data_IF_036276756109
#
_entry.id   IF_036276756109
#
_cell.length_a   1.000
_cell.length_b   1.000
_cell.length_c   1.000
_cell.angle_alpha   90.00
_cell.angle_beta   90.00
_cell.angle_gamma   90.00
#
_symmetry.space_group_name_H-M   'P 1'
#
loop_
_entity.id
_entity.type
_entity.pdbx_description
1 polymer ?
#
# COMPACT_ATOMS: atom_id res chain seq x y z
N UNK A 1 21.16 1.78 4.37
CA UNK A 1 19.82 0.93 4.09
C UNK A 1 19.22 0.86 5.39
N UNK A 2 17.13 0.80 5.90
CA UNK A 2 16.78 0.58 6.52
C UNK A 2 17.33 -1.00 7.44
N UNK A 3 17.45 -1.40 8.82
CA UNK A 3 17.70 -2.56 8.92
C UNK A 3 16.52 -3.86 8.32
N UNK A 4 16.72 -4.44 7.18
CA UNK A 4 16.02 -5.23 6.93
C UNK A 4 15.70 -6.33 7.46
N UNK A 5 15.57 -6.45 8.70
CA UNK A 5 14.89 -7.64 10.07
C UNK A 5 14.07 -7.49 10.80
N UNK A 6 13.06 -5.57 10.30
CA UNK A 6 12.68 -5.05 11.58
C UNK A 6 11.19 -5.02 11.18
N UNK A 7 10.16 -5.36 11.54
CA UNK A 7 8.94 -5.13 11.37
C UNK A 7 8.53 -3.55 10.97
N UNK A 8 8.37 -3.02 9.93
CA UNK A 8 8.16 -1.36 9.65
C UNK A 8 6.78 -1.20 8.68
N UNK A 9 6.52 0.13 8.99
CA UNK A 9 5.16 0.25 7.80
C UNK A 9 6.01 1.68 6.89
N UNK A 10 5.68 1.26 5.80
CA UNK A 10 6.02 2.16 4.65
C UNK A 10 4.82 2.06 3.93
N UNK A 11 4.65 4.12 3.95
CA UNK A 11 3.15 4.02 3.17
C UNK A 11 2.99 5.67 2.25
N UNK A 12 2.18 6.11 1.64
CA UNK A 12 2.04 7.44 1.48
C UNK A 12 1.32 8.49 2.22
N UNK A 13 0.65 8.09 3.52
CA UNK A 13 0.35 9.16 4.58
C UNK A 13 -1.36 9.60 4.29
N UNK A 14 -1.31 9.31 3.56
CA UNK A 14 -3.00 9.41 2.05
C UNK A 14 -3.94 9.59 3.63
N UNK A 15 -5.15 10.04 3.11
CA UNK A 15 -6.25 9.83 3.79
C UNK A 15 -7.20 8.21 3.67
N UNK A 16 -7.72 8.04 4.75
CA UNK A 16 -8.66 7.02 4.34
C UNK A 16 -7.81 5.52 5.04
N UNK A 17 -7.36 4.58 4.00
CA UNK A 17 -7.12 3.23 4.64
C UNK A 17 -5.18 3.58 4.82
N UNK A 18 -4.44 4.47 4.78
CA UNK A 18 -2.96 4.85 4.77
C UNK A 18 -2.76 5.84 6.20
N UNK A 19 -3.90 6.49 6.20
CA UNK A 19 -3.74 7.31 7.91
C UNK A 19 -4.26 6.22 9.19
N UNK A 20 -5.11 4.39 8.70
CA UNK A 20 -5.60 3.36 9.19
C UNK A 20 -4.34 2.99 9.58
N UNK A 21 -3.68 2.53 8.49
CA UNK A 21 -2.78 2.10 9.17
C UNK A 21 -1.41 2.36 10.02
N UNK A 22 -1.49 3.86 9.86
CA UNK A 22 -0.14 4.43 10.22
C UNK A 22 -0.98 4.63 11.56
N UNK A 23 -1.97 4.47 12.43
CA UNK A 23 -2.30 4.78 13.75
C UNK A 23 -2.60 3.15 14.45
N UNK A 24 -2.86 2.26 13.43
CA UNK A 24 -2.44 1.16 13.64
C UNK A 24 -1.03 0.57 14.44
N UNK A 25 -0.27 1.00 13.30
CA UNK A 25 1.24 0.90 13.63
C UNK A 25 1.37 1.64 14.59
N UNK A 26 1.05 3.12 15.25
CA UNK A 26 1.18 3.69 15.92
C UNK A 26 0.98 2.81 17.27
N UNK A 27 -0.18 2.36 17.29
CA UNK A 27 -1.11 2.01 18.54
C UNK A 27 -0.50 0.33 19.05
N UNK A 28 0.47 -0.83 18.11
CA UNK A 28 1.60 -1.55 17.75
C UNK A 28 3.12 -0.99 18.35
N UNK A 29 3.44 -0.10 18.61
CA UNK A 29 4.83 0.59 18.49
C UNK A 29 5.70 0.01 17.65
N UNK A 30 5.08 0.23 16.15
CA UNK A 30 5.78 -0.29 15.04
C UNK A 30 6.34 0.86 14.27
N UNK A 31 7.31 1.18 13.71
CA UNK A 31 8.07 2.14 12.90
C UNK A 31 7.08 2.18 12.01
N UNK A 32 7.30 3.85 11.42
CA UNK A 32 6.88 3.97 10.45
C UNK A 32 7.47 4.84 9.64
N UNK A 33 7.37 4.98 8.05
CA UNK A 33 7.98 6.09 7.38
C UNK A 33 6.92 5.99 6.28
N UNK A 34 6.87 7.35 6.42
CA UNK A 34 5.95 7.86 5.07
C UNK A 34 6.07 8.41 3.76
N UNK A 35 6.49 8.22 3.06
CA UNK A 35 7.02 8.42 1.84
C UNK A 35 6.29 9.93 1.30
N UNK A 36 6.70 10.90 0.97
CA UNK A 36 6.43 12.13 0.42
C UNK A 36 6.76 12.56 -0.91
N UNK A 37 6.07 13.78 -1.37
CA UNK A 37 6.90 14.74 -2.42
C UNK A 37 6.15 16.38 -2.47
N UNK A 38 6.69 16.73 -3.39
CA UNK A 38 6.63 18.01 -3.26
C UNK A 38 4.90 18.37 -3.48
N UNK A 39 4.06 19.14 -3.01
CA UNK A 39 2.59 19.25 -3.06
C UNK A 39 1.88 18.11 -2.86
N UNK A 40 2.75 16.71 -2.15
CA UNK A 40 1.53 15.59 -1.66
C UNK A 40 0.85 15.95 -0.41
N UNK A 41 -0.31 15.95 -0.53
CA UNK A 41 -1.62 15.93 1.04
C UNK A 41 -1.15 14.36 1.71
N UNK A 42 -0.65 14.31 2.87
CA UNK A 42 -1.09 13.41 3.64
C UNK A 42 -1.80 14.14 5.00
N UNK A 43 -2.50 12.64 5.44
CA UNK A 43 -3.55 12.79 6.61
C UNK A 43 -2.48 11.96 7.77
N UNK A 44 -1.89 11.81 7.63
CA UNK A 44 -1.05 11.04 8.80
C UNK A 44 0.83 11.23 8.37
N UNK A 45 1.24 12.23 8.97
CA UNK A 45 2.81 12.38 8.59
C UNK A 45 3.74 12.25 9.38
N UNK A 46 3.32 10.66 9.92
CA UNK A 46 4.91 10.10 10.80
C UNK A 46 6.33 9.65 10.22
N UNK A 47 6.83 9.89 10.77
CA UNK A 47 8.08 9.83 10.01
C UNK A 47 8.39 10.20 8.23
N UNK A 48 7.96 11.10 8.04
CA UNK A 48 8.08 11.48 6.66
C UNK A 48 9.33 11.36 6.08
N UNK A 49 9.46 10.88 4.69
CA UNK A 49 10.57 11.16 4.01
C UNK A 49 10.26 11.61 2.88
N UNK A 50 10.63 12.93 2.40
CA UNK A 50 10.45 13.63 1.27
C UNK A 50 11.55 13.32 0.03
N UNK A 51 10.91 12.35 -0.71
CA UNK A 51 11.51 11.97 -2.08
C UNK A 51 11.74 13.27 -2.75
N UNK A 52 13.08 13.69 -3.03
CA UNK A 52 13.50 14.22 -4.54
C UNK A 52 13.16 13.80 -5.58
N UNK A 53 13.59 14.92 -6.66
CA UNK A 53 13.33 14.47 -8.28
C UNK A 53 14.12 13.60 -8.23
N UNK A 54 16.01 13.60 -8.08
CA UNK A 54 16.48 11.89 -8.18
C UNK A 54 15.73 10.74 -7.85
N UNK A 55 15.74 10.87 -6.42
CA UNK A 55 15.11 9.61 -5.78
C UNK A 55 13.81 9.07 -6.39
N UNK A 56 12.51 10.04 -6.96
CA UNK A 56 11.73 9.90 -7.41
C UNK A 56 11.76 9.06 -9.26
N UNK A 57 13.21 9.78 -9.78
CA UNK A 57 13.45 9.25 -11.28
C UNK A 57 14.28 7.58 -11.17
N UNK A 58 14.52 7.53 -9.90
CA UNK A 58 14.84 5.49 -9.89
C UNK A 58 13.67 5.03 -9.65
N UNK A 59 12.16 5.54 -9.66
CA UNK A 59 10.89 5.38 -9.13
C UNK A 59 10.57 5.13 -10.85
N UNK A 60 11.30 5.41 -11.83
CA UNK A 60 10.88 5.56 -13.06
C UNK A 60 10.90 3.81 -13.55
N UNK A 61 10.11 3.34 -13.27
CA UNK A 61 9.56 1.93 -13.42
C UNK A 61 9.09 1.96 -15.17
N UNK A 62 9.52 1.38 -16.36
CA UNK A 62 8.61 1.71 -17.62
C UNK A 62 7.19 1.91 -17.49
N UNK A 63 7.13 2.71 -17.15
CA UNK A 63 5.16 3.93 -17.38
C UNK A 63 4.78 2.70 -17.78
N UNK A 64 4.82 2.73 -18.98
CA UNK A 64 4.59 1.78 -20.27
C UNK A 64 4.35 0.38 -20.12
N UNK A 65 4.96 -0.40 -19.16
CA UNK A 65 4.59 -1.75 -18.67
C UNK A 65 3.64 -1.70 -17.88
N UNK A 66 2.95 -0.62 -16.66
CA UNK A 66 2.08 -0.83 -16.42
C UNK A 66 1.20 -0.43 -16.75
N UNK A 67 0.84 1.31 -17.25
CA UNK A 67 0.18 1.52 -18.13
C UNK A 67 -0.72 0.98 -18.81
N UNK A 68 0.30 -0.28 -19.77
CA UNK A 68 -0.43 -1.10 -20.68
C UNK A 68 -1.02 -2.49 -19.59
N UNK A 69 -1.03 -2.86 -18.39
CA UNK A 69 -1.75 -3.82 -17.85
C UNK A 69 -2.76 -3.08 -17.41
N UNK A 70 -2.96 -1.79 -16.76
CA UNK A 70 -3.88 -1.02 -16.33
C UNK A 70 -4.88 -0.97 -17.63
N UNK A 71 -4.39 -0.77 -19.01
CA UNK A 71 -5.49 -0.28 -19.95
C UNK A 71 -5.80 1.07 -19.79
N UNK A 72 -5.27 2.01 -19.12
CA UNK A 72 -5.81 3.67 -18.66
C UNK A 72 -4.66 4.52 -19.46
N UNK A 73 -5.28 5.77 -19.86
CA UNK A 73 -4.89 6.59 -20.01
C UNK A 73 -5.24 7.51 -19.19
N UNK A 74 -3.93 8.64 -18.84
CA UNK A 74 -4.28 10.00 -18.03
C UNK A 74 -3.91 10.94 -18.66
N UNK A 75 -4.43 11.94 -17.71
CA UNK A 75 -4.15 13.35 -18.38
C UNK A 75 -3.73 14.42 -17.63
N UNK A 76 -3.12 14.10 -16.44
CA UNK A 76 -2.13 14.82 -15.13
C UNK A 76 -1.03 13.81 -15.19
N UNK A 77 0.04 14.08 -16.46
CA UNK A 77 1.07 13.07 -16.48
C UNK A 77 1.71 13.22 -15.28
N UNK A 78 2.33 14.57 -14.94
CA UNK A 78 3.37 14.92 -13.66
C UNK A 78 2.88 14.50 -12.82
N UNK A 79 1.65 14.83 -12.19
CA UNK A 79 1.45 14.78 -10.64
C UNK A 79 1.14 13.03 -10.21
N UNK A 80 0.60 12.08 -11.65
CA UNK A 80 0.44 10.81 -11.67
C UNK A 80 1.44 10.09 -11.44
N UNK A 81 3.05 10.84 -12.46
CA UNK A 81 3.95 10.14 -12.20
C UNK A 81 4.70 10.08 -11.07
N UNK A 82 4.53 11.51 -10.18
CA UNK A 82 5.09 11.27 -8.58
C UNK A 82 4.89 10.67 -7.95
N UNK A 83 3.63 10.09 -7.89
CA UNK A 83 2.87 9.24 -7.47
C UNK A 83 3.15 7.86 -7.26
N UNK A 84 3.32 7.34 -9.20
CA UNK A 84 4.08 6.10 -9.45
C UNK A 84 5.07 6.29 -8.56
N UNK A 85 5.97 6.94 -8.92
CA UNK A 85 7.43 6.70 -8.45
C UNK A 85 7.47 7.13 -7.04
N UNK A 86 6.27 7.82 -6.23
CA UNK A 86 6.19 7.02 -4.81
C UNK A 86 6.12 5.64 -4.47
N UNK A 87 4.77 5.10 -5.12
CA UNK A 87 4.96 4.11 -5.05
C UNK A 87 5.37 2.87 -5.14
N UNK A 88 6.62 3.08 -6.22
CA UNK A 88 7.64 2.58 -6.82
C UNK A 88 8.59 1.72 -5.20
N UNK A 89 9.02 3.09 -4.45
CA UNK A 89 9.76 3.01 -3.25
C UNK A 89 9.07 2.53 -2.15
N UNK A 90 7.78 2.57 -1.93
CA UNK A 90 6.82 2.01 -1.43
C UNK A 90 7.00 0.35 -1.10
N UNK A 91 6.58 0.25 -2.67
CA UNK A 91 6.76 -1.62 -2.91
C UNK A 91 7.63 -2.22 -3.10
N UNK A 92 9.09 -1.37 -3.89
CA UNK A 92 10.43 -2.16 -3.16
C UNK A 92 11.46 -2.01 -2.17
N UNK A 93 10.92 -1.24 -1.08
CA UNK A 93 11.17 -1.15 0.55
C UNK A 93 10.71 -2.37 1.13
N UNK A 94 9.30 -3.06 0.45
CA UNK A 94 8.37 -3.87 1.76
C UNK A 94 8.62 -5.27 0.93
N UNK A 95 7.95 -6.05 1.90
CA UNK A 95 7.86 -7.81 1.26
C UNK A 95 6.07 -7.85 0.81
N UNK A 96 6.01 -7.14 1.69
CA UNK A 96 3.97 -7.23 1.39
C UNK A 96 3.55 -5.99 1.29
N UNK A 97 2.58 -6.17 0.78
CA UNK A 97 1.61 -4.98 0.58
C UNK A 97 -0.08 -4.95 0.53
N UNK A 98 -0.44 -4.86 1.48
CA UNK A 98 -1.70 -4.65 1.98
C UNK A 98 -2.48 -3.85 1.83
N UNK A 99 -3.65 -3.89 0.77
CA UNK A 99 -4.46 -2.49 0.31
C UNK A 99 -6.17 -2.99 1.03
N UNK A 100 -6.60 -1.74 0.95
CA UNK A 100 -8.02 -1.95 0.80
C UNK A 100 -8.20 -0.97 -0.29
N UNK A 101 -9.46 -1.76 -0.56
CA UNK A 101 -10.46 -1.61 -2.15
C UNK A 101 -11.52 -1.95 -3.04
N UNK A 102 -11.41 -2.27 -4.13
CA UNK A 102 -12.48 -3.06 -4.61
C UNK A 102 -12.04 -3.85 -5.60
N UNK A 103 -11.72 -5.42 -6.05
CA UNK A 103 -11.36 -5.97 -6.73
C UNK A 103 -12.26 -5.66 -7.96
N UNK A 104 -11.62 -5.22 -9.33
CA UNK A 104 -12.74 -5.34 -10.13
C UNK A 104 -12.76 -6.93 -11.02
N UNK A 105 -13.38 -6.67 -11.73
CA UNK A 105 -13.90 -8.01 -13.28
C UNK A 105 -12.85 -8.56 -14.20
N UNK A 106 -12.06 -7.53 -14.04
CA UNK A 106 -10.41 -7.43 -14.97
C UNK A 106 -9.72 -7.67 -13.85
N UNK A 107 -9.56 -8.41 -12.65
CA UNK A 107 -8.20 -8.56 -11.48
C UNK A 107 -7.70 -7.65 -11.03
N UNK A 108 -7.92 -6.22 -11.50
CA UNK A 108 -7.36 -4.81 -10.79
C UNK A 108 -8.09 -4.33 -9.88
N UNK A 109 -7.31 -3.37 -9.26
CA UNK A 109 -7.85 -3.15 -8.01
C UNK A 109 -8.38 -1.70 -8.31
N UNK A 110 -9.76 -1.17 -7.77
CA UNK A 110 -10.30 0.53 -8.39
C UNK A 110 -8.93 1.87 -8.07
N UNK A 111 -9.13 2.56 -9.11
CA UNK A 111 -8.63 3.61 -8.85
C UNK A 111 -6.91 3.66 -8.67
N UNK A 112 -6.60 4.88 -7.64
CA UNK A 112 -5.21 4.62 -7.52
C UNK A 112 -4.57 3.78 -6.71
N UNK A 113 -5.37 2.79 -6.01
CA UNK A 113 -4.92 2.09 -4.92
C UNK A 113 -4.47 0.86 -6.41
N UNK A 114 -5.13 0.43 -7.09
CA UNK A 114 -4.58 -0.63 -8.40
C UNK A 114 -3.07 -0.44 -9.00
N UNK A 115 -2.77 0.79 -8.69
CA UNK A 115 -0.80 0.60 -9.49
C UNK A 115 -0.40 -0.19 -8.20
N UNK A 116 -0.15 0.23 -6.71
CA UNK A 116 0.34 0.16 -6.14
C UNK A 116 0.49 -1.48 -5.94
N UNK A 117 -1.05 -2.15 -6.07
CA UNK A 117 -0.76 -3.25 -6.30
C UNK A 117 -0.74 -4.08 -7.39
N UNK A 118 -0.61 -3.86 -8.73
CA UNK A 118 -0.15 -3.90 -10.00
C UNK A 118 1.94 -3.66 -9.90
N UNK A 119 1.71 -2.88 -9.32
CA UNK A 119 3.56 -2.90 -8.80
C UNK A 119 3.68 -4.04 -7.75
N UNK A 120 3.09 -3.93 -6.88
CA UNK A 120 3.28 -5.15 -5.85
C UNK A 120 3.57 -6.73 -6.60
N UNK A 121 2.69 -6.85 -7.75
CA UNK A 121 2.60 -7.89 -8.77
C UNK A 121 3.78 -8.16 -9.33
N UNK A 122 4.28 -7.25 -10.01
CA UNK A 122 4.79 -7.39 -11.00
C UNK A 122 6.47 -7.54 -10.20
N UNK A 123 6.51 -7.45 -9.03
CA UNK A 123 8.12 -7.22 -7.86
C UNK A 123 7.98 -8.63 -7.25
N UNK A 124 6.83 -9.46 -7.14
CA UNK A 124 6.38 -10.52 -6.79
C UNK A 124 6.36 -10.48 -5.33
N UNK A 125 6.10 -9.31 -5.01
CA UNK A 125 5.72 -8.80 -3.15
C UNK A 125 4.23 -9.78 -3.18
N UNK A 126 4.19 -10.11 -1.85
CA UNK A 126 3.14 -10.78 -1.60
C UNK A 126 2.00 -9.79 -1.04
N UNK A 127 0.71 -9.67 -1.82
CA UNK A 127 0.11 -8.93 -2.20
C UNK A 127 -1.76 -9.67 -1.48
N UNK A 128 -2.15 -8.32 -0.32
CA UNK A 128 -3.38 -8.65 -0.29
C UNK A 128 -4.31 -7.50 -0.10
N UNK A 129 -5.39 -7.61 -0.12
CA UNK A 129 -6.31 -6.76 -0.92
C UNK A 129 -7.73 -7.26 -0.12
N UNK A 130 -8.06 -6.25 0.38
CA UNK A 130 -8.82 -6.47 1.32
C UNK A 130 -10.03 -6.07 0.69
N UNK A 131 -11.62 -6.77 0.04
CA UNK A 131 -12.32 -5.69 -1.02
C UNK A 131 -13.24 -5.45 -0.05
N UNK A 132 -13.45 -4.20 0.11
CA UNK A 132 -14.75 -3.43 1.19
C UNK A 132 -16.45 -3.91 0.32
N UNK A 133 -16.28 -4.35 -0.86
CA UNK A 133 -17.73 -4.85 -1.43
C UNK A 133 -17.86 -6.36 -1.21
N UNK A 134 -16.94 -7.19 -1.15
CA UNK A 134 -16.90 -8.96 -0.43
C UNK A 134 -16.79 -9.07 1.04
N UNK A 135 -16.60 -7.59 1.65
CA UNK A 135 -15.86 -7.88 3.05
C UNK A 135 -15.32 -8.73 3.57
N UNK A 136 -14.26 -9.27 2.61
CA UNK A 136 -13.29 -10.05 2.91
C UNK A 136 -11.85 -9.98 2.39
N UNK A 137 -10.49 -10.16 2.38
CA UNK A 137 -9.14 -10.51 2.33
C UNK A 137 -9.46 -11.60 1.12
N UNK A 138 -8.13 -10.99 0.58
CA UNK A 138 -7.65 -11.92 -0.95
C UNK A 138 -6.49 -11.87 -1.24
N UNK A 139 -5.67 -13.05 -1.44
CA UNK A 139 -3.79 -13.15 -2.28
C UNK A 139 -3.96 -13.20 -3.35
N UNK A 140 -3.64 -12.64 -4.09
CA UNK A 140 -2.97 -12.82 -5.13
C UNK A 140 -1.84 -14.06 -5.45
N UNK A 141 -2.05 -15.28 -5.89
CA UNK A 141 -1.66 -16.52 -6.33
C UNK A 141 -2.08 -17.55 -7.47
N UNK A 142 -1.09 -17.99 -7.78
CA UNK A 142 -1.57 -19.06 -9.19
C UNK A 142 -2.42 -17.52 -10.65
N UNK A 143 -1.93 -15.94 -10.59
CA UNK A 143 -2.29 -15.56 -11.43
C UNK A 143 -3.89 -15.17 -11.51
N UNK A 144 -4.53 -15.33 -9.92
CA UNK A 144 -6.00 -15.30 -9.64
C UNK A 144 -6.24 -14.69 -8.45
N UNK A 145 -7.01 -13.98 -7.98
CA UNK A 145 -7.42 -14.13 -6.73
C UNK A 145 -8.06 -14.74 -6.15
N UNK A 146 -7.50 -15.22 -4.75
CA UNK A 146 -7.57 -16.63 -3.77
C UNK A 146 -8.36 -15.66 -2.22
N UNK A 147 -9.36 -15.63 -1.77
CA UNK A 147 -9.79 -15.53 -0.48
C UNK A 147 -8.96 -16.35 0.78
N UNK A 148 -8.15 -15.35 1.88
CA UNK A 148 -7.25 -16.19 2.63
C UNK A 148 -7.38 -14.73 3.43
N UNK A 149 -6.80 -15.31 5.14
CA UNK A 149 -6.47 -14.11 5.72
C UNK A 149 -5.17 -14.28 5.73
N UNK A 150 -4.83 -12.31 5.80
CA UNK A 150 -3.19 -12.12 6.08
C UNK A 150 -2.79 -12.22 7.62
N UNK A 151 -1.43 -12.46 7.81
CA UNK A 151 -0.49 -12.32 8.50
C UNK A 151 0.95 -10.73 8.45
N UNK A 152 1.07 -9.96 9.19
CA UNK A 152 2.04 -9.04 8.89
C UNK A 152 3.04 -9.66 9.13
N UNK A 153 3.92 -10.15 8.61
CA UNK A 153 5.22 -10.82 8.41
C UNK A 153 6.51 -10.13 9.61
N UNK A 154 7.94 -10.43 9.01
CA UNK A 154 8.67 -9.97 10.38
C UNK A 154 9.65 -9.01 9.51
N UNK A 155 9.42 -8.62 8.75
CA UNK A 155 9.78 -7.20 7.59
C UNK A 155 8.54 -6.35 7.50
N UNK A 156 9.49 -5.30 6.32
CA UNK A 156 9.16 -3.57 6.18
C UNK A 156 7.61 -4.50 5.47
N UNK A 157 6.49 -3.58 5.55
CA UNK A 157 5.20 -4.15 5.11
C UNK A 157 4.99 -2.78 4.46
N UNK A 158 3.93 -2.33 3.33
CA UNK A 158 3.31 -1.52 3.38
C UNK A 158 1.54 -1.56 2.69
N UNK A 159 1.15 -0.75 3.94
CA UNK A 159 -0.47 -0.50 4.12
C UNK A 159 -0.76 0.63 3.00
N UNK A 160 -1.61 0.42 2.08
CA UNK A 160 -2.13 1.15 1.08
C UNK A 160 -4.15 1.28 0.97
N UNK A 161 -4.57 2.35 0.37
CA UNK A 161 -5.69 1.81 -0.12
C UNK A 161 -7.31 3.17 -0.60
N UNK A 162 -8.40 2.72 -0.29
CA UNK A 162 -9.10 4.10 -0.67
C UNK A 162 -8.98 5.31 0.28
N UNK A 163 -9.50 6.03 0.04
CA UNK A 163 -9.33 7.15 0.74
C UNK A 163 -10.97 7.61 1.33
N UNK A 164 -11.51 6.23 0.34
CA UNK A 164 -13.11 6.47 1.64
C UNK A 164 -12.72 5.25 1.93
N UNK A 165 -12.76 5.07 3.07
CA UNK A 165 -12.50 3.85 3.95
C UNK A 165 -13.52 3.31 4.70
N UNK A 166 -14.13 2.06 4.74
CA UNK A 166 -15.36 1.98 5.33
C UNK A 166 -15.04 1.22 6.96
N UNK A 167 -16.29 1.52 7.84
CA UNK A 167 -16.44 1.09 9.37
C UNK A 167 -15.26 -0.74 9.20
N UNK A 168 -15.89 -1.29 7.82
CA UNK A 168 -15.56 -2.72 7.82
C UNK A 168 -14.32 -2.48 7.44
N UNK A 169 -13.61 -1.84 6.40
CA UNK A 169 -12.16 -1.47 5.82
C UNK A 169 -11.31 -1.25 7.10
N UNK A 170 -11.95 -0.50 7.95
CA UNK A 170 -11.02 0.07 9.36
C UNK A 170 -10.93 -1.23 10.18
N UNK A 171 -11.95 -1.76 10.51
CA UNK A 171 -11.90 -3.24 11.08
C UNK A 171 -10.85 -3.95 10.48
N UNK A 172 -11.03 -4.36 9.90
CA UNK A 172 -10.18 -5.21 8.53
C UNK A 172 -8.68 -4.86 8.87
N UNK A 173 -8.39 -3.76 9.19
CA UNK A 173 -6.61 -3.12 9.26
C UNK A 173 -6.50 -2.90 10.62
N UNK A 174 -7.64 -3.44 11.42
CA UNK A 174 -7.48 -3.52 13.29
C UNK A 174 -7.22 -4.77 13.18
N UNK A 175 -8.01 -5.68 12.95
CA UNK A 175 -8.01 -6.92 12.97
C UNK A 175 -6.53 -7.48 12.73
N UNK A 176 -6.55 -7.17 11.17
CA UNK A 176 -4.45 -7.54 10.73
C UNK A 176 -3.54 -7.45 12.23
N UNK A 177 -3.72 -5.82 12.34
CA UNK A 177 -2.61 -6.03 13.08
C UNK A 177 -2.57 -6.77 14.64
N UNK A 178 -3.45 -6.68 15.04
CA UNK A 178 -4.42 -7.60 15.96
C UNK A 178 -3.97 -9.26 15.92
N UNK A 179 -4.32 -9.90 15.05
CA UNK A 179 -3.89 -11.54 14.62
C UNK A 179 -2.40 -11.50 13.93
N UNK A 180 -1.94 -10.23 13.90
CA UNK A 180 -0.14 -10.12 13.84
C UNK A 180 0.56 -10.07 14.39
N UNK A 181 -0.46 -9.52 16.14
CA UNK A 181 0.98 -9.49 17.20
C UNK A 181 -0.03 -9.21 18.61
N UNK A 182 -1.14 -9.95 18.53
CA UNK A 182 -1.41 -9.85 19.82
C UNK A 182 -2.29 -8.41 19.93
N UNK A 183 -3.01 -8.62 20.77
CA UNK A 183 -3.81 -7.53 21.29
C UNK A 183 -3.10 -5.94 21.51
N UNK A 184 -3.49 -5.43 21.31
CA UNK A 184 -3.16 -3.44 21.58
C UNK A 184 -2.21 -3.30 22.79
N UNK A 185 -1.24 -2.92 23.00
CA UNK A 185 -0.65 -2.58 24.42
C UNK A 185 -1.44 -1.73 25.29
N UNK A 186 -1.97 -1.92 26.07
CA UNK A 186 -2.69 -0.20 27.15
C UNK A 186 -1.33 0.47 27.55
#
# INVERSE_FOLDING_TARGET
>A
MPNSNRVSLISGGHRGAEAEFGRCAKRWGIDQTTLSFEGHAMEWPVGVKVLGDAELAAGDISMEIVSKRMGRTYHEADLIRRVIQSLYHMVNGTWQVFAIGWIQPDDTVKGGTGWGVELAKLFNREVWVFDQGRHQWFTWTDGRWNPAEPKIGSRAFSGTGTRNLSDEGREAIQSLFERSFGPAKH
#
